data_IF_091904220340
#
_entry.id   IF_091904220340
#
_cell.length_a   1.000
_cell.length_b   1.000
_cell.length_c   1.000
_cell.angle_alpha   90.00
_cell.angle_beta   90.00
_cell.angle_gamma   90.00
#
_symmetry.space_group_name_H-M   'P 1'
#
loop_
_entity.id
_entity.type
_entity.pdbx_description
1 polymer ?
#
# COMPACT_ATOMS: atom_id res chain seq x y z
N UNK A 1 8.35 6.40 2.67
CA UNK A 1 8.59 4.84 2.96
C UNK A 1 9.68 4.51 1.66
N UNK A 2 9.03 4.66 0.49
CA UNK A 2 9.46 4.12 -0.29
C UNK A 2 11.14 4.80 -0.86
N UNK A 3 11.07 5.56 -0.71
CA UNK A 3 12.22 6.85 -0.84
C UNK A 3 13.40 6.32 0.06
N UNK A 4 13.26 6.46 1.36
CA UNK A 4 13.64 5.65 2.23
C UNK A 4 14.85 4.08 2.34
N UNK A 5 13.76 3.26 1.62
CA UNK A 5 14.24 1.77 0.40
C UNK A 5 14.63 1.80 -0.54
N UNK A 6 15.21 2.72 -1.13
CA UNK A 6 15.79 3.21 -2.36
C UNK A 6 14.75 2.34 -3.29
N UNK A 7 13.47 2.06 -3.13
CA UNK A 7 12.57 1.01 -3.80
C UNK A 7 11.56 1.69 -4.79
N UNK A 8 11.65 1.38 -5.69
CA UNK A 8 10.60 1.26 -6.80
C UNK A 8 9.14 1.07 -6.28
N UNK A 9 7.92 1.58 -7.52
CA UNK A 9 6.40 1.20 -6.73
C UNK A 9 6.30 -0.09 -7.91
N UNK A 10 7.14 -0.33 -8.95
CA UNK A 10 7.38 -1.52 -9.69
C UNK A 10 7.90 -2.69 -8.67
N UNK A 11 8.73 -2.59 -8.00
CA UNK A 11 9.68 -3.32 -6.95
C UNK A 11 8.64 -4.08 -6.19
N UNK A 12 7.90 -2.76 -5.70
CA UNK A 12 6.57 -3.02 -3.99
C UNK A 12 5.93 -4.08 -5.05
N UNK A 13 5.62 -3.67 -5.77
CA UNK A 13 4.32 -4.77 -6.72
C UNK A 13 4.61 -5.75 -6.74
N UNK A 14 5.80 -6.42 -7.32
CA UNK A 14 6.58 -7.69 -7.13
C UNK A 14 6.84 -8.52 -6.03
N UNK A 15 7.20 -7.83 -4.87
CA UNK A 15 7.45 -7.94 -3.60
C UNK A 15 6.03 -8.80 -2.89
N UNK A 16 4.96 -8.15 -3.38
CA UNK A 16 3.72 -8.08 -2.20
C UNK A 16 2.87 -8.55 -3.39
N UNK A 17 3.08 -9.31 -4.52
CA UNK A 17 2.14 -9.99 -5.38
C UNK A 17 0.86 -9.64 -5.79
N UNK A 18 1.30 -7.82 -6.18
CA UNK A 18 0.10 -7.22 -7.26
C UNK A 18 1.08 -6.90 -8.22
N UNK A 19 -0.28 -6.57 -9.32
CA UNK A 19 0.32 -5.61 -10.46
C UNK A 19 0.28 -4.57 -10.06
N UNK A 20 1.58 -3.88 -11.08
CA UNK A 20 1.47 -2.42 -10.83
C UNK A 20 0.33 -1.49 -10.82
N UNK A 21 -0.90 -2.10 -11.95
CA UNK A 21 -2.02 -1.19 -11.75
C UNK A 21 -2.48 -0.92 -10.26
N UNK A 22 -2.98 -2.48 -9.88
CA UNK A 22 -3.44 -2.54 -8.35
C UNK A 22 -3.05 -2.15 -7.19
N UNK A 23 -1.11 -2.04 -7.51
CA UNK A 23 -0.07 -1.06 -6.39
C UNK A 23 -1.04 0.83 -6.86
N UNK A 24 -1.13 0.82 -8.55
CA UNK A 24 -1.37 2.43 -7.77
C UNK A 24 -3.25 2.68 -7.51
N UNK A 25 -3.77 1.86 -7.64
CA UNK A 25 -5.43 2.30 -7.08
C UNK A 25 -4.71 2.44 -5.53
N UNK A 26 -3.93 1.65 -5.24
CA UNK A 26 -3.64 1.37 -3.41
C UNK A 26 -2.63 2.90 -3.47
N UNK A 27 -2.05 3.17 -3.94
CA UNK A 27 -1.15 3.88 -3.80
C UNK A 27 -2.26 5.33 -4.22
N UNK A 28 -2.88 5.76 -4.75
CA UNK A 28 -4.05 6.60 -5.19
C UNK A 28 -5.46 7.38 -4.15
N UNK A 29 -5.43 6.08 -3.06
CA UNK A 29 -6.51 6.18 -1.73
C UNK A 29 -7.65 5.87 -3.48
N UNK A 30 -7.67 5.07 -4.21
CA UNK A 30 -9.29 5.11 -4.89
C UNK A 30 -9.07 3.49 -5.20
N UNK A 31 -8.94 2.79 -4.28
CA UNK A 31 -9.25 1.41 -3.57
C UNK A 31 -10.11 1.44 -2.49
N UNK A 32 -11.16 0.90 -3.12
CA UNK A 32 -12.84 0.21 -2.44
C UNK A 32 -12.47 -0.63 -1.36
N UNK A 33 -11.35 -1.08 -1.12
CA UNK A 33 -10.89 -1.68 0.16
C UNK A 33 -9.55 -2.45 -0.49
N UNK A 34 -8.90 -3.53 0.75
CA UNK A 34 -7.87 -4.24 0.60
C UNK A 34 -7.95 -5.40 1.14
N UNK A 35 -7.07 -6.38 0.82
CA UNK A 35 -7.36 -7.84 1.74
C UNK A 35 -6.31 -7.59 3.10
N UNK A 36 -6.50 -8.51 3.66
CA UNK A 36 -5.59 -8.37 4.71
C UNK A 36 -4.47 -8.94 4.68
N UNK A 37 -4.43 -9.74 3.66
CA UNK A 37 -3.19 -10.26 3.78
C UNK A 37 -2.32 -9.29 2.62
N UNK A 38 -2.80 -8.67 1.94
CA UNK A 38 -2.03 -7.06 0.84
C UNK A 38 -1.77 -6.15 2.18
N UNK A 39 -2.68 -6.17 3.15
CA UNK A 39 -2.19 -4.90 4.32
C UNK A 39 -0.92 -5.85 4.75
N UNK A 40 -0.99 -6.75 5.26
CA UNK A 40 0.08 -7.24 6.32
C UNK A 40 1.81 -6.88 4.95
N UNK A 41 1.77 -7.94 3.85
CA UNK A 41 2.38 -8.14 2.91
C UNK A 41 2.84 -6.40 2.87
N UNK A 42 2.30 -5.55 2.58
CA UNK A 42 2.76 -4.05 2.11
C UNK A 42 3.19 -3.53 3.77
N UNK A 43 2.78 -3.95 5.10
CA UNK A 43 3.31 -3.66 6.14
C UNK A 43 4.66 -4.04 6.62
N UNK A 44 4.74 -5.67 6.22
CA UNK A 44 6.29 -5.91 6.10
C UNK A 44 7.55 -5.69 5.02
N UNK A 45 7.03 -5.48 3.88
CA UNK A 45 7.54 -4.76 2.72
C UNK A 45 8.07 -3.72 3.04
N UNK A 46 7.23 -2.61 3.43
CA UNK A 46 7.47 -1.26 3.73
C UNK A 46 7.72 -1.29 5.16
N UNK A 47 8.00 -2.04 6.48
CA UNK A 47 8.31 -2.49 7.65
C UNK A 47 7.88 -0.58 8.50
N UNK A 48 6.49 -0.92 8.73
CA UNK A 48 5.73 0.27 8.57
C UNK A 48 4.40 -0.89 9.88
N UNK A 49 3.49 0.11 10.28
CA UNK A 49 2.44 -0.59 11.12
C UNK A 49 0.68 -0.31 10.25
N UNK A 50 0.21 -1.10 10.12
CA UNK A 50 -1.25 -0.53 9.37
C UNK A 50 -1.60 1.20 9.65
N UNK A 51 -1.41 1.00 10.92
CA UNK A 51 -1.95 2.81 11.25
C UNK A 51 -0.85 3.86 10.48
N UNK A 52 0.53 3.30 9.85
CA UNK A 52 1.01 4.28 9.24
C UNK A 52 0.27 4.24 7.80
N UNK A 53 -0.14 3.49 6.96
CA UNK A 53 -1.19 3.04 5.82
C UNK A 53 -2.71 3.90 5.62
N UNK A 54 -3.43 3.46 7.13
CA UNK A 54 -4.96 3.50 7.27
C UNK A 54 -5.18 4.69 7.86
N UNK A 55 -5.45 5.87 7.26
CA UNK A 55 -6.25 6.61 7.89
C UNK A 55 -7.64 6.82 8.01
N UNK A 56 -8.51 7.05 8.82
CA UNK A 56 -9.87 7.32 8.89
C UNK A 56 -10.49 8.68 8.50
N UNK A 57 -11.47 9.15 7.26
CA UNK A 57 -11.58 9.76 6.76
C UNK A 57 -13.14 9.90 7.20
N UNK A 58 -13.14 10.89 8.30
CA UNK A 58 -15.20 10.73 8.10
C UNK A 58 -15.74 11.89 6.73
N UNK A 59 -15.97 11.35 5.64
CA UNK A 59 -16.48 11.37 4.65
C UNK A 59 -17.53 12.94 4.84
N UNK A 60 -16.90 13.64 4.63
CA UNK A 60 -17.86 15.20 4.49
C UNK A 60 -17.55 15.52 2.85
N UNK A 61 -18.15 15.03 1.69
CA UNK A 61 -18.17 15.18 0.43
C UNK A 61 -17.97 13.98 0.15
#
# INVERSE_FOLDING_TARGET
MLARRKMTSAELAEKIGLSAVNLSILKTGKAKGVRFSTLDALCKALDCQPGDLLEFRETDE
#
